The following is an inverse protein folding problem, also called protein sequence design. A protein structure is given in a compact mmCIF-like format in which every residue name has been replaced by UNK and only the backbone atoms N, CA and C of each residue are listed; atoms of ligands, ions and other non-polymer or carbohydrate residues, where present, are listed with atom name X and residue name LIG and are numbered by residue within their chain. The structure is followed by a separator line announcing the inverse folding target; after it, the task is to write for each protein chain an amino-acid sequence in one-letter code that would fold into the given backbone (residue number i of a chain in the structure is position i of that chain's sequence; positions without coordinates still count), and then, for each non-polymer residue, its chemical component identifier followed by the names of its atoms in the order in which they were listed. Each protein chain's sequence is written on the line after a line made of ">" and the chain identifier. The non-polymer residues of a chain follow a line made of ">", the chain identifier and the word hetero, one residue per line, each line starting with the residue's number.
data_IF_143877993652
#
_entry.id   IF_143877993652
#
_cell.length_a   1.000
_cell.length_b   1.000
_cell.length_c   1.000
_cell.angle_alpha   90.00
_cell.angle_beta   90.00
_cell.angle_gamma   90.00
#
_symmetry.space_group_name_H-M   'P 1'
#
loop_
_entity.id
_entity.type
_entity.pdbx_description
1 polymer ?
#
# COMPACT_ATOMS: atom_id res chain seq x y z
N UNK A 1 -53.97 48.73 -18.41
CA UNK A 1 -52.80 48.85 -17.97
C UNK A 1 -52.44 47.49 -17.20
N UNK A 2 -51.98 47.19 -17.43
CA UNK A 2 -51.23 45.84 -17.13
C UNK A 2 -49.87 45.43 -16.31
N UNK A 3 -49.62 45.36 -15.04
CA UNK A 3 -48.17 45.36 -14.79
C UNK A 3 -47.95 43.79 -14.50
N UNK A 4 -46.78 43.61 -15.29
CA UNK A 4 -45.76 42.78 -14.97
C UNK A 4 -45.04 42.90 -13.75
N UNK A 5 -45.99 41.77 -13.07
CA UNK A 5 -44.71 41.24 -11.88
C UNK A 5 -42.96 40.41 -12.38
N UNK A 6 -42.17 40.86 -12.64
CA UNK A 6 -41.38 40.57 -12.39
C UNK A 6 -40.79 39.54 -10.89
N UNK A 7 -40.98 38.27 -10.91
CA UNK A 7 -40.08 37.54 -10.21
C UNK A 7 -38.60 37.15 -10.29
N UNK A 8 -37.52 37.72 -9.65
CA UNK A 8 -36.11 37.60 -9.70
C UNK A 8 -36.33 36.42 -8.97
N UNK A 9 -35.89 34.99 -10.06
CA UNK A 9 -35.54 33.76 -9.10
C UNK A 9 -33.73 34.50 -8.38
N UNK A 10 -33.44 34.16 -7.61
CA UNK A 10 -31.97 33.99 -7.12
C UNK A 10 -31.69 32.65 -6.45
N UNK A 11 -31.16 31.98 -7.42
CA UNK A 11 -30.37 30.68 -7.76
C UNK A 11 -29.09 31.06 -6.64
N UNK A 12 -29.36 31.10 -5.60
CA UNK A 12 -28.12 30.90 -4.89
C UNK A 12 -27.09 29.45 -4.91
N UNK A 13 -26.17 29.79 -5.61
CA UNK A 13 -25.36 28.59 -6.35
C UNK A 13 -24.49 28.86 -4.41
N UNK A 14 -25.13 27.50 -3.80
CA UNK A 14 -24.45 27.10 -2.84
C UNK A 14 -22.71 26.58 -3.29
N UNK A 15 -22.07 27.30 -2.70
CA UNK A 15 -20.39 26.53 -2.82
C UNK A 15 -20.67 25.94 -2.28
N UNK A 16 -20.23 24.18 -2.42
CA UNK A 16 -20.10 23.57 -1.21
C UNK A 16 -18.48 23.73 -0.88
N UNK A 17 -18.47 23.93 0.70
CA UNK A 17 -16.61 24.48 1.10
C UNK A 17 -15.97 23.63 0.55
N UNK A 18 -14.78 23.73 0.32
CA UNK A 18 -13.65 22.79 -0.39
C UNK A 18 -13.57 21.47 0.77
N UNK A 19 -13.57 20.44 0.38
CA UNK A 19 -12.92 19.86 1.15
C UNK A 19 -11.34 19.63 2.21
N UNK A 20 -11.43 19.78 3.50
CA UNK A 20 -10.04 20.65 3.80
C UNK A 20 -9.21 18.87 3.60
N UNK A 21 -7.73 19.56 3.02
CA UNK A 21 -6.75 18.54 3.05
C UNK A 21 -6.41 17.92 4.42
N UNK A 22 -5.73 16.99 4.75
CA UNK A 22 -5.87 16.10 6.10
C UNK A 22 -5.11 16.94 7.14
N UNK A 23 -3.70 18.05 6.80
CA UNK A 23 -3.18 18.90 7.45
C UNK A 23 -4.33 20.03 7.95
N UNK A 24 -4.98 20.22 7.57
CA UNK A 24 -5.99 21.59 7.93
C UNK A 24 -7.34 20.60 8.37
N UNK A 25 -7.50 19.43 8.33
CA UNK A 25 -8.77 18.77 8.76
C UNK A 25 -8.66 18.50 10.21
N UNK A 26 -9.98 19.15 11.34
CA UNK A 26 -9.83 18.78 12.39
C UNK A 26 -9.77 17.27 13.13
N UNK A 27 -10.61 16.68 12.12
CA UNK A 27 -11.04 15.29 11.56
C UNK A 27 -9.48 14.67 12.09
N UNK A 28 -8.83 15.18 11.56
CA UNK A 28 -6.74 14.48 11.48
C UNK A 28 -6.31 14.44 13.26
N UNK A 29 -6.97 15.07 13.81
CA UNK A 29 -5.96 15.73 14.99
C UNK A 29 -6.91 14.92 16.05
N UNK A 30 -5.94 14.46 16.94
CA UNK A 30 -6.20 13.62 18.23
C UNK A 30 -6.68 14.75 19.24
N UNK A 31 -7.32 14.49 20.38
CA UNK A 31 -7.72 15.24 21.25
C UNK A 31 -6.48 14.88 22.43
N UNK A 32 -6.41 15.90 23.27
CA UNK A 32 -5.61 16.17 24.39
C UNK A 32 -5.24 14.64 25.18
N UNK A 33 -4.17 14.58 25.35
CA UNK A 33 -3.85 13.62 26.34
C UNK A 33 -4.21 12.30 25.65
N UNK A 34 -4.45 12.57 24.29
CA UNK A 34 -4.09 10.57 23.79
C UNK A 34 -2.61 9.92 24.03
N UNK A 35 -1.85 10.25 23.71
CA UNK A 35 -0.93 9.82 24.08
C UNK A 35 -0.39 8.48 25.14
N UNK A 36 -1.61 8.79 26.18
CA UNK A 36 -1.89 7.67 27.17
C UNK A 36 -3.01 6.65 27.06
N UNK A 37 -3.38 6.92 25.95
CA UNK A 37 -5.00 5.81 25.17
C UNK A 37 -3.45 4.29 24.83
N UNK A 38 -4.49 3.70 24.94
CA UNK A 38 -4.09 2.45 24.16
C UNK A 38 -4.01 2.05 22.49
N UNK A 39 -3.18 1.69 22.14
CA UNK A 39 -3.25 0.75 20.17
C UNK A 39 -4.33 1.19 20.04
N UNK A 40 -5.05 1.10 19.27
CA UNK A 40 -6.28 1.05 18.35
C UNK A 40 -7.16 1.76 19.30
N UNK A 41 -7.25 2.75 19.91
CA UNK A 41 -8.59 3.55 20.64
C UNK A 41 -8.98 4.06 19.57
N UNK A 42 -10.18 4.53 19.45
CA UNK A 42 -10.73 5.33 18.32
C UNK A 42 -11.07 6.75 19.56
N UNK A 43 -10.69 7.81 18.80
CA UNK A 43 -11.09 8.74 19.31
C UNK A 43 -12.69 10.16 18.59
N UNK A 44 -12.57 9.42 17.14
CA UNK A 44 -13.47 10.28 16.43
C UNK A 44 -13.90 9.75 15.39
N UNK A 45 -14.99 9.50 14.69
CA UNK A 45 -15.57 9.38 13.50
C UNK A 45 -16.40 10.16 12.64
N UNK A 46 -16.51 9.62 11.60
CA UNK A 46 -17.31 10.28 10.35
C UNK A 46 -18.14 9.41 9.69
N UNK A 47 -19.08 9.25 8.65
CA UNK A 47 -19.85 8.81 7.41
C UNK A 47 -18.57 9.06 6.52
N UNK A 48 -18.68 8.43 5.18
CA UNK A 48 -17.81 9.04 4.04
C UNK A 48 -18.54 8.43 3.05
N UNK A 49 -18.82 8.08 1.65
CA UNK A 49 -19.12 7.42 0.64
C UNK A 49 -18.05 6.50 0.63
N UNK A 50 -18.45 5.47 0.16
CA UNK A 50 -17.23 3.69 0.04
C UNK A 50 -17.33 3.57 -1.43
N UNK A 51 -18.48 4.40 -2.31
CA UNK A 51 -17.98 4.07 -3.98
C UNK A 51 -19.15 3.10 -4.39
N UNK A 52 -19.28 2.22 -2.89
CA UNK A 52 -19.48 0.83 -3.63
C UNK A 52 -21.15 0.68 -3.74
N UNK A 53 -22.02 -0.09 -4.51
CA UNK A 53 -23.18 0.55 -3.77
C UNK A 53 -23.65 -1.00 -3.19
N UNK A 54 -24.60 -0.49 -2.06
CA UNK A 54 -24.60 -1.51 -0.98
C UNK A 54 -23.92 -1.28 0.32
N UNK A 55 -22.60 -0.87 0.04
CA UNK A 55 -21.55 -0.84 1.35
C UNK A 55 -21.21 0.57 1.89
N UNK A 56 -21.59 0.28 3.58
CA UNK A 56 -21.86 1.44 4.25
C UNK A 56 -20.30 1.96 4.38
N UNK A 57 -19.61 2.87 4.66
CA UNK A 57 -18.27 3.12 4.78
C UNK A 57 -18.10 3.88 5.78
N UNK A 58 -17.19 4.10 6.95
CA UNK A 58 -17.03 5.25 8.31
C UNK A 58 -15.51 4.98 8.21
N UNK A 59 -15.54 6.62 8.72
CA UNK A 59 -13.89 6.67 8.81
C UNK A 59 -13.80 6.61 10.53
N UNK A 60 -12.85 6.16 11.10
CA UNK A 60 -12.36 6.82 12.36
C UNK A 60 -10.99 7.15 12.37
N UNK A 61 -10.35 8.34 13.36
CA UNK A 61 -9.14 8.58 13.93
C UNK A 61 -9.17 7.73 15.38
N UNK A 62 -8.02 6.90 14.91
CA UNK A 62 -7.00 5.53 15.87
C UNK A 62 -5.85 6.03 16.31
N UNK A 63 -5.53 5.76 17.61
CA UNK A 63 -4.29 5.91 18.33
C UNK A 63 -3.68 4.77 17.39
N UNK A 64 -2.01 5.31 17.41
CA UNK A 64 -1.12 4.25 16.48
C UNK A 64 -0.05 4.40 17.02
N UNK A 65 1.73 4.16 16.85
CA UNK A 65 2.82 3.97 16.90
C UNK A 65 3.38 4.76 16.14
N UNK A 66 4.32 5.48 16.00
CA UNK A 66 5.16 5.58 15.32
C UNK A 66 6.39 4.76 15.76
N UNK A 67 7.81 4.73 14.45
CA UNK A 67 8.48 4.22 14.49
C UNK A 67 9.46 4.04 15.64
N UNK A 68 9.49 5.69 16.44
CA UNK A 68 9.95 5.84 17.21
C UNK A 68 9.86 5.51 18.49
N UNK A 69 8.31 4.84 19.05
CA UNK A 69 7.76 4.62 19.76
C UNK A 69 6.62 5.33 20.84
N UNK A 70 6.70 6.89 19.85
CA UNK A 70 6.00 7.70 20.22
C UNK A 70 4.45 7.53 19.60
N UNK A 71 3.58 7.70 20.68
CA UNK A 71 1.96 7.63 20.65
C UNK A 71 1.81 8.43 19.27
N UNK A 72 0.48 8.26 18.27
CA UNK A 72 0.45 9.01 17.43
C UNK A 72 -1.16 8.25 17.10
N UNK A 73 -1.66 9.16 15.97
CA UNK A 73 -3.31 9.06 15.52
C UNK A 73 -3.25 9.06 13.91
N UNK A 74 -4.04 7.98 13.42
CA UNK A 74 -3.99 8.38 12.05
C UNK A 74 -5.69 7.93 11.43
N UNK A 75 -5.92 7.70 10.28
CA UNK A 75 -7.65 7.32 9.68
C UNK A 75 -7.50 5.95 8.70
N UNK A 76 -8.53 5.09 9.54
CA UNK A 76 -9.25 4.48 9.32
C UNK A 76 -10.22 4.04 8.31
N UNK A 77 -10.50 3.97 7.14
CA UNK A 77 -11.59 3.69 6.76
C UNK A 77 -12.27 2.26 6.90
N UNK A 78 -13.51 2.15 7.56
CA UNK A 78 -14.21 0.91 7.82
C UNK A 78 -15.66 0.21 6.88
N UNK A 79 -15.17 -0.71 6.14
CA UNK A 79 -15.84 -0.55 4.99
C UNK A 79 -16.96 -1.93 5.20
N UNK A 80 -18.16 -1.97 5.26
CA UNK A 80 -19.25 -3.04 5.60
C UNK A 80 -20.27 -3.20 4.17
N UNK A 81 -19.97 -4.19 4.05
CA UNK A 81 -20.84 -5.03 2.67
C UNK A 81 -21.98 -5.42 3.43
N UNK A 82 -23.44 -5.90 2.42
CA UNK A 82 -24.49 -6.16 3.13
C UNK A 82 -24.16 -7.83 3.36
N UNK A 83 -23.35 -8.56 3.37
CA UNK A 83 -22.75 -9.77 3.24
C UNK A 83 -22.19 -10.27 4.40
N UNK A 84 -22.07 -8.88 5.15
CA UNK A 84 -21.09 -9.39 6.24
C UNK A 84 -21.66 -9.70 7.36
N UNK A 85 -21.42 -10.72 8.47
CA UNK A 85 -21.95 -10.96 9.57
C UNK A 85 -21.06 -10.93 10.35
N UNK A 86 -20.56 -9.90 10.57
CA UNK A 86 -19.37 -9.36 11.54
C UNK A 86 -18.20 -10.55 12.17
N UNK A 87 -17.98 -11.77 11.87
CA UNK A 87 -17.20 -12.67 12.27
C UNK A 87 -15.75 -13.16 11.54
N UNK A 88 -15.84 -11.97 10.48
CA UNK A 88 -14.31 -11.42 10.07
C UNK A 88 -13.87 -10.14 9.71
N UNK A 89 -12.44 -9.71 9.73
CA UNK A 89 -11.96 -8.56 9.48
C UNK A 89 -11.27 -8.92 8.50
N UNK A 90 -10.72 -7.63 7.50
CA UNK A 90 -9.58 -7.96 6.95
C UNK A 90 -8.83 -6.76 6.44
N UNK A 91 -7.66 -6.38 7.15
CA UNK A 91 -6.91 -5.07 7.01
C UNK A 91 -6.58 -5.05 5.19
N UNK A 92 -7.04 -4.19 4.52
CA UNK A 92 -6.58 -3.80 3.65
C UNK A 92 -5.90 -2.61 3.28
N UNK A 93 -4.29 -3.43 2.46
CA UNK A 93 -3.29 -1.94 2.93
C UNK A 93 -2.98 -1.75 1.41
N UNK A 94 -3.82 -0.61 0.54
CA UNK A 94 -3.69 -0.27 -0.97
C UNK A 94 -2.06 0.33 -1.03
N UNK A 95 -2.04 0.25 -2.30
CA UNK A 95 -0.37 0.55 -2.59
C UNK A 95 -0.80 2.30 -2.71
N UNK A 96 -0.42 3.74 -1.70
CA UNK A 96 -0.06 4.69 -1.36
C UNK A 96 1.22 5.13 -2.22
N UNK A 97 2.31 4.93 -2.01
CA UNK A 97 3.17 4.59 -2.71
C UNK A 97 3.95 6.75 -2.32
N UNK A 98 3.54 7.18 -1.54
CA UNK A 98 3.17 9.02 -1.26
C UNK A 98 3.56 8.96 -0.27
N UNK A 99 4.54 10.28 -0.34
CA UNK A 99 4.64 11.35 1.11
C UNK A 99 3.89 12.69 1.19
N UNK A 100 2.70 12.84 0.30
CA UNK A 100 1.74 13.89 0.72
C UNK A 100 0.46 13.43 1.20
N UNK A 101 -0.30 13.99 2.12
CA UNK A 101 -0.96 13.75 2.89
C UNK A 101 -2.79 13.18 2.53
N UNK A 102 -2.63 14.00 0.95
CA UNK A 102 -3.21 14.14 -0.09
C UNK A 102 -3.61 13.01 -0.34
N UNK A 103 -2.18 11.79 -0.83
CA UNK A 103 -2.46 10.71 -1.68
C UNK A 103 -3.07 9.81 -0.14
N UNK A 104 -3.30 9.58 0.78
CA UNK A 104 -4.35 9.03 1.94
C UNK A 104 -5.47 8.50 1.62
N UNK A 105 -5.80 6.97 1.80
CA UNK A 105 -6.95 6.44 1.23
C UNK A 105 -8.26 6.77 1.97
N UNK A 106 -7.84 7.88 3.41
CA UNK A 106 -9.08 7.76 4.03
C UNK A 106 -9.46 9.13 3.17
N UNK A 107 -8.53 10.31 2.62
CA UNK A 107 -8.72 11.43 1.70
C UNK A 107 -9.30 10.99 0.39
N UNK A 108 -8.94 10.16 0.12
CA UNK A 108 -9.60 9.95 -1.49
C UNK A 108 -11.16 9.39 -1.15
N UNK A 109 -11.03 8.22 -0.16
CA UNK A 109 -12.35 8.29 0.02
C UNK A 109 -13.48 9.20 0.51
N UNK A 110 -12.77 10.41 1.61
CA UNK A 110 -13.43 11.62 1.66
C UNK A 110 -14.20 12.38 0.72
N UNK A 111 -12.99 12.20 -0.36
CA UNK A 111 -13.52 13.62 -1.60
C UNK A 111 -13.86 12.53 -2.64
N UNK A 112 -14.19 11.32 -2.48
CA UNK A 112 -14.70 10.71 -3.74
C UNK A 112 -14.01 10.71 -5.51
N UNK A 113 -12.14 10.67 -4.68
CA UNK A 113 -11.59 10.83 -5.72
C UNK A 113 -11.17 9.11 -5.78
N UNK A 114 -10.56 8.90 -7.07
CA UNK A 114 -9.75 8.00 -7.02
C UNK A 114 -8.88 8.00 -7.82
N UNK A 115 -7.43 7.59 -7.03
CA UNK A 115 -5.89 8.07 -7.52
C UNK A 115 -5.45 7.14 -8.59
N UNK A 116 -4.86 7.35 -9.14
CA UNK A 116 -4.18 6.76 -10.60
C UNK A 116 -3.38 5.35 -9.70
N UNK A 117 -3.22 5.35 -8.55
CA UNK A 117 -2.39 4.23 -7.82
C UNK A 117 -3.22 3.36 -6.59
N UNK A 118 -4.94 3.97 -7.00
CA UNK A 118 -6.02 3.67 -5.77
C UNK A 118 -6.33 1.92 -7.00
N UNK A 119 -5.63 1.19 -6.02
CA UNK A 119 -6.73 -0.37 -6.38
C UNK A 119 -7.88 -0.62 -5.27
N UNK A 120 -8.20 0.94 -4.95
CA UNK A 120 -9.10 0.55 -3.76
C UNK A 120 -10.47 -0.11 -4.00
N UNK A 121 -11.05 -0.31 -5.38
CA UNK A 121 -12.13 -0.92 -5.70
C UNK A 121 -12.41 -2.30 -6.19
N UNK A 122 -11.43 -2.89 -7.21
CA UNK A 122 -12.16 -4.13 -7.14
C UNK A 122 -11.42 -5.51 -6.15
N UNK A 123 -10.15 -4.98 -5.25
CA UNK A 123 -9.77 -5.76 -4.41
C UNK A 123 -10.69 -5.65 -3.23
N UNK A 124 -10.55 -4.53 -2.69
CA UNK A 124 -12.13 -4.35 -1.44
C UNK A 124 -13.50 -4.69 -2.05
N UNK A 125 -13.64 -4.61 -3.17
CA UNK A 125 -14.82 -5.28 -3.33
C UNK A 125 -15.18 -6.95 -3.47
N UNK A 126 -13.83 -7.19 -3.73
CA UNK A 126 -13.70 -9.05 -3.72
C UNK A 126 -13.93 -9.49 -2.52
N UNK A 127 -12.82 -8.84 -1.27
CA UNK A 127 -12.63 -8.78 -0.01
C UNK A 127 -14.16 -9.10 1.04
N UNK A 128 -14.85 -7.91 0.50
CA UNK A 128 -16.33 -7.60 0.83
C UNK A 128 -17.09 -8.22 0.41
N UNK A 129 -17.47 -9.11 -0.88
CA UNK A 129 -17.82 -10.29 -1.30
C UNK A 129 -17.75 -11.80 -0.57
N UNK A 130 -16.94 -11.82 0.55
CA UNK A 130 -16.46 -13.34 0.74
C UNK A 130 -17.09 -13.05 2.32
N UNK A 131 -17.77 -11.90 2.59
CA UNK A 131 -18.73 -11.64 3.77
C UNK A 131 -18.03 -10.86 4.64
N UNK A 132 -16.79 -10.83 4.44
CA UNK A 132 -15.55 -10.08 5.21
C UNK A 132 -16.21 -8.36 5.58
N UNK A 133 -16.17 -7.69 6.82
CA UNK A 133 -16.08 -6.19 6.79
C UNK A 133 -13.91 -6.12 6.80
N UNK A 134 -13.70 -4.91 5.82
CA UNK A 134 -12.29 -4.35 5.75
C UNK A 134 -12.49 -2.96 6.19
N UNK A 135 -11.28 -2.97 6.65
CA UNK A 135 -10.67 -1.93 7.15
C UNK A 135 -9.40 -1.44 6.71
N UNK A 136 -9.12 0.04 6.03
CA UNK A 136 -8.69 0.82 5.24
C UNK A 136 -8.12 1.69 5.77
N UNK A 137 -6.65 1.29 6.55
CA UNK A 137 -6.02 2.30 7.48
C UNK A 137 -5.02 3.38 6.45
N UNK A 138 -4.68 4.30 6.40
CA UNK A 138 -3.62 5.68 6.25
C UNK A 138 -2.61 4.55 7.15
N UNK A 139 -1.86 3.77 6.68
CA UNK A 139 -0.84 2.54 7.48
C UNK A 139 0.41 3.82 7.46
N UNK A 140 0.79 4.81 6.52
CA UNK A 140 2.00 5.29 6.28
C UNK A 140 1.77 6.51 7.77
N UNK A 141 0.68 6.49 7.89
CA UNK A 141 0.56 7.64 9.06
C UNK A 141 0.50 9.01 8.41
N UNK A 142 0.06 10.06 9.86
CA UNK A 142 0.13 11.16 9.56
C UNK A 142 0.81 12.03 9.60
N UNK A 143 2.63 11.67 8.98
CA UNK A 143 3.50 12.07 8.24
C UNK A 143 3.85 11.56 7.33
N UNK A 144 3.04 10.31 6.71
CA UNK A 144 3.02 9.83 5.47
C UNK A 144 4.82 8.96 4.94
N UNK A 145 4.94 8.36 5.73
CA UNK A 145 5.83 7.95 5.81
C UNK A 145 6.25 6.57 4.98
N UNK A 146 6.41 6.72 3.81
CA UNK A 146 6.40 5.80 3.12
C UNK A 146 7.59 4.98 2.85
N UNK A 147 7.42 3.65 3.01
CA UNK A 147 8.38 2.64 2.72
C UNK A 147 8.87 2.53 4.50
N UNK A 148 8.50 3.82 5.14
CA UNK A 148 8.84 3.06 6.88
C UNK A 148 8.56 2.04 7.12
N UNK A 149 8.43 0.61 7.12
CA UNK A 149 7.58 -0.44 7.28
C UNK A 149 7.07 -0.54 8.48
N UNK A 150 8.18 -0.65 9.18
CA UNK A 150 7.36 -0.94 10.89
C UNK A 150 6.37 -0.23 11.54
N UNK A 151 6.42 1.46 11.32
CA UNK A 151 5.44 2.18 11.33
C UNK A 151 3.94 1.90 10.85
N UNK A 152 4.33 1.63 9.34
CA UNK A 152 3.06 1.17 8.64
C UNK A 152 2.44 -0.50 9.15
N UNK A 153 3.44 -1.35 9.68
CA UNK A 153 2.53 -2.64 10.40
C UNK A 153 2.16 -2.42 11.28
N UNK A 154 2.53 -1.41 12.70
CA UNK A 154 1.99 -0.84 13.53
C UNK A 154 0.71 -0.14 13.50
N UNK A 155 0.76 0.53 11.96
CA UNK A 155 -0.77 1.08 11.70
C UNK A 155 -1.73 0.47 11.19
N UNK A 156 -1.29 -0.76 10.72
CA UNK A 156 -2.02 -1.83 10.25
C UNK A 156 -2.82 -2.34 11.35
N UNK A 157 -2.20 -3.02 12.31
CA UNK A 157 -2.39 -3.68 13.29
C UNK A 157 -3.24 -2.66 13.96
N UNK A 158 -3.27 -1.52 14.80
CA UNK A 158 -3.99 -1.02 15.30
C UNK A 158 -5.27 -0.49 14.52
N UNK A 159 -5.25 -0.25 12.98
CA UNK A 159 -6.48 -0.33 12.44
C UNK A 159 -7.14 -1.43 12.84
N UNK A 160 -7.11 -2.83 12.70
CA UNK A 160 -7.79 -4.19 13.27
C UNK A 160 -7.94 -3.51 14.43
N UNK A 161 -7.32 -3.73 15.98
CA UNK A 161 -7.94 -3.48 17.03
C UNK A 161 -8.82 -1.84 16.91
N UNK A 162 -8.73 -0.92 16.02
CA UNK A 162 -9.80 0.04 15.68
C UNK A 162 -11.14 -0.23 15.36
N UNK A 163 -11.47 -0.94 14.14
CA UNK A 163 -12.33 -1.70 13.92
C UNK A 163 -12.92 -2.33 14.98
N UNK A 164 -12.51 -3.26 15.32
CA UNK A 164 -13.09 -4.22 16.49
C UNK A 164 -13.57 -3.77 17.74
N UNK A 165 -12.73 -2.05 18.38
CA UNK A 165 -13.40 -1.28 19.51
C UNK A 165 -14.68 -0.09 18.50
N UNK A 166 -14.47 -0.09 17.51
CA UNK A 166 -15.53 0.61 16.65
C UNK A 166 -16.69 -0.57 16.70
N UNK A 167 -18.12 -0.28 17.91
CA UNK A 167 -18.87 -1.12 18.23
C UNK A 167 -19.96 -0.87 16.83
N UNK A 168 -20.13 0.47 16.09
CA UNK A 168 -21.24 0.03 14.93
C UNK A 168 -20.58 -0.26 13.93
N UNK A 169 -19.40 -1.30 13.54
CA UNK A 169 -19.06 -1.96 12.85
C UNK A 169 -19.45 -3.43 12.95
N UNK A 170 -20.45 -3.52 14.23
CA UNK A 170 -21.12 -4.84 14.30
C UNK A 170 -20.19 -6.72 14.29
N UNK A 171 -18.56 -5.82 14.16
CA UNK A 171 -17.85 -6.71 14.45
C UNK A 171 -17.89 -7.75 15.88
N UNK A 172 -17.70 -9.15 15.87
CA UNK A 172 -17.53 -9.91 17.10
C UNK A 172 -16.05 -9.39 17.67
N UNK A 173 -16.02 -9.34 18.63
CA UNK A 173 -14.40 -9.54 19.38
C UNK A 173 -13.87 -10.41 19.45
N UNK A 174 -14.23 -11.51 18.89
CA UNK A 174 -13.52 -12.49 18.42
C UNK A 174 -13.91 -13.39 16.87
N UNK A 175 -13.88 -12.13 16.44
CA UNK A 175 -13.72 -12.23 14.73
C UNK A 175 -12.47 -12.67 14.22
N UNK A 176 -12.41 -13.50 13.52
CA UNK A 176 -11.11 -14.50 12.35
C UNK A 176 -10.55 -12.80 11.74
N UNK A 177 -9.47 -12.42 12.06
CA UNK A 177 -8.97 -11.47 11.48
C UNK A 177 -7.46 -11.85 10.44
N UNK A 178 -7.15 -11.04 9.60
CA UNK A 178 -6.50 -11.14 8.46
C UNK A 178 -6.08 -9.84 7.39
N UNK A 179 -5.21 -9.98 7.01
CA UNK A 179 -4.30 -9.07 5.95
C UNK A 179 -4.08 -8.91 4.69
N UNK A 180 -4.45 -8.43 3.70
CA UNK A 180 -4.16 -8.21 2.23
C UNK A 180 -3.31 -7.16 2.10
N UNK A 181 -2.67 -6.89 1.23
CA UNK A 181 -1.83 -6.17 0.46
C UNK A 181 -0.35 -6.36 -0.81
N UNK A 182 -0.87 -5.56 -1.45
CA UNK A 182 0.18 -5.60 -2.75
C UNK A 182 1.32 -4.31 -3.03
N UNK A 183 2.13 -4.95 -3.24
CA UNK A 183 3.47 -3.47 -3.85
C UNK A 183 3.83 -2.75 -2.20
N UNK A 184 3.37 -1.77 -2.27
CA UNK A 184 3.48 -0.46 -1.04
C UNK A 184 2.96 -1.23 0.14
N UNK A 185 1.51 -1.74 -0.17
CA UNK A 185 0.73 -2.34 0.47
C UNK A 185 1.40 -3.81 1.09
N UNK A 186 1.61 -4.40 0.50
CA UNK A 186 3.32 -5.42 0.58
C UNK A 186 4.06 -5.26 1.82
N UNK A 187 4.15 -3.94 2.05
CA UNK A 187 5.36 -3.35 2.94
C UNK A 187 4.64 -3.41 4.55
N UNK A 188 3.37 -2.62 4.39
CA UNK A 188 2.31 -3.05 5.73
C UNK A 188 2.27 -4.15 6.05
N UNK A 189 1.67 -5.01 5.16
CA UNK A 189 1.23 -6.28 5.62
C UNK A 189 2.19 -7.14 5.78
N UNK A 190 3.12 -7.19 5.54
CA UNK A 190 4.23 -7.82 5.76
C UNK A 190 5.03 -7.50 7.02
N UNK A 191 4.87 -6.31 7.21
CA UNK A 191 5.57 -5.87 8.49
C UNK A 191 4.66 -5.89 9.77
N UNK A 192 3.30 -5.88 9.21
CA UNK A 192 2.36 -6.69 10.37
C UNK A 192 2.15 -7.66 10.75
N UNK A 193 2.41 -8.67 9.75
CA UNK A 193 2.81 -10.52 10.12
C UNK A 193 3.91 -10.54 11.06
N UNK A 194 4.66 -9.60 10.74
CA UNK A 194 6.17 -9.95 11.37
C UNK A 194 6.06 -9.33 12.58
N UNK A 195 5.44 -8.51 12.68
CA UNK A 195 5.47 -7.98 14.43
C UNK A 195 4.05 -8.33 15.38
N UNK A 196 3.26 -8.40 14.69
CA UNK A 196 1.73 -9.14 15.06
C UNK A 196 2.31 -10.00 16.86
N UNK A 197 3.16 -10.73 16.51
CA UNK A 197 3.26 -11.50 17.49
C UNK A 197 4.09 -11.47 18.53
N UNK A 198 4.58 -9.61 18.47
CA UNK A 198 4.96 -9.08 19.84
C UNK A 198 4.09 -8.08 20.05
N UNK A 199 3.58 -7.35 18.96
CA UNK A 199 3.27 -5.61 19.67
C UNK A 199 1.49 -6.29 19.50
N UNK A 200 1.03 -7.31 18.53
CA UNK A 200 -0.61 -7.16 18.69
C UNK A 200 -0.76 -8.77 19.07
N UNK A 201 0.31 -9.95 20.25
CA UNK A 201 -0.30 -10.89 20.27
C UNK A 201 -2.12 -11.72 20.71
N UNK A 202 -2.64 -10.77 21.12
CA UNK A 202 -4.24 -10.66 21.09
C UNK A 202 -4.98 -10.99 20.01
N UNK A 203 -4.73 -10.00 19.12
CA UNK A 203 -5.68 -10.19 17.49
C UNK A 203 -5.39 -12.10 17.25
N UNK A 204 -6.79 -12.09 16.48
CA UNK A 204 -6.99 -13.39 16.49
C UNK A 204 -6.47 -13.81 14.64
N UNK A 205 -5.37 -13.37 14.51
CA UNK A 205 -5.30 -13.25 13.53
C UNK A 205 -5.17 -14.64 12.53
N UNK A 206 -5.58 -14.91 11.48
CA UNK A 206 -5.72 -16.13 10.56
C UNK A 206 -5.10 -16.42 9.65
N UNK A 207 -4.43 -15.40 9.17
CA UNK A 207 -3.57 -15.35 7.90
C UNK A 207 -3.30 -13.98 7.14
N UNK A 208 -2.06 -14.03 6.29
CA UNK A 208 -1.98 -13.06 5.75
C UNK A 208 -1.63 -13.43 4.68
N UNK A 209 -2.09 -12.31 3.44
CA UNK A 209 -1.79 -12.53 1.75
C UNK A 209 -1.34 -11.34 1.52
N UNK A 210 -0.16 -11.39 0.06
CA UNK A 210 0.56 -9.98 0.11
C UNK A 210 1.39 -10.60 -1.08
N UNK A 211 1.35 -9.82 -1.91
CA UNK A 211 2.42 -9.65 -2.69
C UNK A 211 2.93 -8.48 -3.54
N UNK A 212 3.66 -9.09 -4.54
CA UNK A 212 4.59 -7.89 -4.73
C UNK A 212 5.67 -7.10 -4.18
N UNK A 213 6.13 -7.65 -2.76
CA UNK A 213 6.56 -7.44 -1.85
C UNK A 213 8.17 -6.71 -1.61
N UNK A 214 8.37 -5.57 -1.18
CA UNK A 214 9.51 -4.95 -1.12
C UNK A 214 9.60 -5.52 0.16
N UNK A 215 10.20 -6.85 0.34
CA UNK A 215 10.92 -6.99 1.53
C UNK A 215 12.58 -6.37 2.11
N UNK A 216 13.15 -6.01 1.13
CA UNK A 216 14.42 -5.12 1.29
C UNK A 216 14.28 -3.82 0.02
N UNK A 217 13.89 -2.82 1.13
CA UNK A 217 14.02 -1.79 0.38
C UNK A 217 15.26 -0.92 -0.14
N UNK A 218 15.99 -1.34 0.26
CA UNK A 218 17.50 -1.33 -0.37
C UNK A 218 17.35 -1.69 -2.10
N UNK A 219 17.19 -3.17 -2.01
CA UNK A 219 17.03 -3.44 -3.31
C UNK A 219 16.13 -2.81 -3.91
N UNK A 220 14.86 -2.72 -3.82
CA UNK A 220 13.87 -2.11 -4.36
C UNK A 220 14.33 -0.29 -4.88
N UNK A 221 15.08 0.13 -3.58
CA UNK A 221 15.72 1.67 -4.28
C UNK A 221 16.75 1.27 -5.24
N UNK A 222 17.58 0.49 -5.73
CA UNK A 222 18.73 0.25 -6.19
C UNK A 222 17.91 0.01 -7.63
N UNK A 223 16.72 -0.86 -7.89
CA UNK A 223 16.41 -1.39 -9.02
C UNK A 223 15.84 -0.72 -9.73
N UNK A 224 14.97 0.61 -9.14
CA UNK A 224 13.91 1.87 -9.45
C UNK A 224 15.07 2.72 -10.32
N UNK A 225 16.16 2.84 -9.57
CA UNK A 225 17.17 3.95 -9.76
C UNK A 225 17.38 4.20 -11.42
N UNK A 226 16.98 4.98 -11.70
CA UNK A 226 17.39 5.53 -13.17
C UNK A 226 16.11 4.66 -14.43
N UNK A 227 15.34 4.33 -13.89
CA UNK A 227 14.26 3.68 -14.21
C UNK A 227 12.45 4.51 -14.95
N UNK A 228 11.91 4.13 -15.04
CA UNK A 228 10.36 5.01 -15.32
C UNK A 228 10.12 4.65 -14.11
N UNK A 229 10.53 3.94 -13.39
CA UNK A 229 9.71 3.80 -11.96
C UNK A 229 10.68 4.44 -10.47
N UNK A 230 11.57 5.38 -11.13
CA UNK A 230 12.50 6.52 -10.32
C UNK A 230 11.54 7.25 -9.31
N UNK A 231 10.44 7.74 -9.17
CA UNK A 231 9.50 8.25 -8.41
C UNK A 231 9.38 7.96 -7.34
N UNK A 232 9.64 6.02 -7.47
CA UNK A 232 9.40 5.38 -6.30
C UNK A 232 10.31 5.45 -5.05
N UNK A 233 11.50 5.53 -5.98
CA UNK A 233 12.82 5.94 -5.08
C UNK A 233 12.60 7.31 -4.48
N UNK A 234 12.46 8.48 -4.94
CA UNK A 234 12.61 9.71 -4.35
C UNK A 234 11.19 10.06 -3.27
N UNK A 235 10.11 9.14 -3.50
CA UNK A 235 9.13 9.42 -2.10
C UNK A 235 9.32 8.36 -1.36
N UNK A 236 10.06 7.12 -1.21
CA UNK A 236 10.94 6.44 -0.29
C UNK A 236 11.79 6.77 0.21
N UNK A 237 12.47 7.56 -0.22
CA UNK A 237 13.89 8.31 0.53
C UNK A 237 13.39 9.90 1.21
N UNK A 238 12.05 10.24 0.98
CA UNK A 238 11.59 11.39 2.11
C UNK A 238 10.35 10.65 2.47
N UNK A 239 10.04 9.13 2.25
CA UNK A 239 9.13 8.93 3.89
C UNK A 239 10.09 8.39 4.86
N UNK A 240 11.63 7.81 4.56
CA UNK A 240 12.49 7.52 5.26
C UNK A 240 12.57 8.68 6.43
N UNK A 241 13.26 9.82 5.58
CA UNK A 241 12.85 11.44 6.14
C UNK A 241 11.70 11.40 7.11
N UNK A 242 10.70 10.88 6.83
CA UNK A 242 9.90 11.45 7.64
C UNK A 242 9.77 10.69 8.86
N UNK A 243 10.12 9.34 8.80
CA UNK A 243 9.78 8.36 9.90
C UNK A 243 11.10 8.54 10.65
N UNK A 244 12.54 9.16 10.49
CA UNK A 244 13.89 8.78 11.04
C UNK A 244 14.14 10.02 10.79
N UNK A 245 14.14 10.71 12.48
CA UNK A 245 14.74 11.96 12.36
C UNK A 245 16.75 11.90 12.30
N UNK A 246 17.38 10.49 12.17
CA UNK A 246 18.98 11.01 11.45
C UNK A 246 18.65 10.53 10.15
N UNK A 247 17.90 10.11 9.38
CA UNK A 247 17.60 10.34 8.27
C UNK A 247 17.25 11.56 7.60
N UNK A 248 16.33 12.47 7.90
CA UNK A 248 16.27 13.92 7.92
C UNK A 248 17.38 14.20 8.05
N UNK A 249 17.79 14.09 9.34
CA UNK A 249 19.24 15.19 9.79
C UNK A 249 20.41 15.08 8.76
N UNK A 250 20.50 13.57 8.38
CA UNK A 250 21.47 13.26 7.30
C UNK A 250 21.71 13.81 5.80
N UNK A 251 20.27 13.49 5.23
CA UNK A 251 20.09 13.75 3.95
C UNK A 251 19.65 15.57 3.54
N UNK A 252 19.15 16.12 4.65
CA UNK A 252 19.85 17.48 5.06
C UNK A 252 21.02 18.11 5.26
N UNK A 253 22.06 17.36 5.71
CA UNK A 253 23.69 17.72 5.59
C UNK A 253 24.03 17.59 4.01
N UNK A 254 23.56 16.32 3.58
CA UNK A 254 24.36 16.11 1.80
C UNK A 254 23.82 16.45 0.64
N UNK A 255 22.34 16.69 0.68
CA UNK A 255 21.21 16.94 -0.39
C UNK A 255 22.18 18.33 -1.18
N UNK A 256 22.44 18.03 -2.05
CA UNK A 256 22.27 19.53 -3.00
C UNK A 256 20.92 20.06 -3.21
N UNK A 257 21.05 21.53 -3.96
CA UNK A 257 20.27 22.43 -4.38
C UNK A 257 18.81 21.23 -5.06
N UNK A 258 19.30 20.56 -5.86
CA UNK A 258 18.59 19.79 -6.77
C UNK A 258 17.58 18.49 -5.72
N UNK A 259 18.84 17.99 -5.00
CA UNK A 259 18.19 16.80 -3.91
C UNK A 259 17.23 17.46 -3.62
N UNK A 260 17.39 18.50 -2.47
CA UNK A 260 16.09 19.39 -1.83
C UNK A 260 14.95 19.70 -2.32
N UNK A 261 15.22 20.16 -3.83
CA UNK A 261 14.01 20.11 -4.24
C UNK A 261 13.00 19.52 -5.25
N UNK A 262 14.29 18.39 -5.35
CA UNK A 262 13.15 16.78 -5.31
C UNK A 262 12.80 16.40 -4.41
N UNK A 263 12.83 16.52 -3.15
CA UNK A 263 12.38 15.86 -1.80
C UNK A 263 11.08 16.78 -1.65
N UNK A 264 10.87 18.21 -1.93
CA UNK A 264 9.74 19.33 -1.87
C UNK A 264 9.00 18.82 -2.51
N UNK A 265 9.50 18.34 -4.20
CA UNK A 265 8.38 17.97 -4.98
C UNK A 265 7.67 17.08 -4.68
N UNK A 266 8.35 16.03 -4.26
CA UNK A 266 7.91 14.68 -4.17
C UNK A 266 6.50 14.90 -2.74
N UNK A 267 7.10 15.71 -2.15
CA UNK A 267 5.99 16.22 -0.67
C UNK A 267 4.63 16.93 -1.74
N UNK A 268 4.66 17.06 -2.22
CA UNK A 268 3.45 18.01 -3.17
C UNK A 268 2.84 16.81 -4.12
N UNK A 269 2.79 16.23 -4.01
CA UNK A 269 2.05 15.06 -5.26
C UNK A 269 2.41 13.71 -4.91
N UNK A 270 1.65 13.09 -5.65
CA UNK A 270 0.78 11.53 -5.51
C UNK A 270 2.04 10.95 -6.19
N UNK A 271 1.99 9.62 -6.35
CA UNK A 271 2.77 8.31 -6.65
C UNK A 271 3.00 8.37 -7.94
N UNK A 272 1.80 8.57 -9.07
CA UNK A 272 1.66 8.87 -10.14
C UNK A 272 2.10 9.57 -11.34
N UNK A 273 2.27 10.92 -9.98
CA UNK A 273 3.28 12.61 -10.29
C UNK A 273 4.22 12.04 -10.11
N UNK A 274 4.74 11.52 -8.80
CA UNK A 274 6.10 11.10 -9.08
C UNK A 274 7.15 10.59 -10.32
N UNK A 275 5.83 9.07 -10.57
CA UNK A 275 6.60 8.70 -11.93
C UNK A 275 7.03 9.65 -13.09
N UNK A 276 6.00 10.54 -13.20
CA UNK A 276 6.26 11.31 -14.23
C UNK A 276 7.34 12.58 -14.01
N UNK A 277 7.51 13.16 -12.94
CA UNK A 277 8.56 13.99 -12.68
C UNK A 277 9.77 13.91 -12.41
N UNK A 278 10.10 12.47 -12.43
CA UNK A 278 11.71 11.59 -11.90
C UNK A 278 11.76 10.83 -13.02
N UNK A 279 11.41 10.17 -13.85
CA UNK A 279 11.53 9.86 -15.15
C UNK A 279 13.02 9.48 -15.23
N UNK A 280 13.70 8.36 -15.40
CA UNK A 280 15.08 8.56 -14.75
C UNK A 280 15.76 8.48 -14.81
N UNK A 281 15.46 9.06 -13.27
CA UNK A 281 16.05 9.65 -12.21
C UNK A 281 16.86 8.96 -11.52
N UNK A 282 18.52 9.41 -11.33
CA UNK A 282 18.90 8.54 -10.42
C UNK A 282 19.66 9.27 -8.85
N UNK A 283 19.13 9.35 -7.85
CA UNK A 283 19.24 9.62 -6.67
C UNK A 283 20.79 9.58 -5.88
N UNK A 284 21.05 8.24 -6.42
CA UNK A 284 22.63 7.60 -6.66
C UNK A 284 23.54 8.91 -6.75
N UNK A 285 23.00 9.82 -7.26
CA UNK A 285 24.18 10.58 -7.90
C UNK A 285 24.56 11.93 -7.15
N UNK A 286 25.89 12.57 -7.17
CA UNK A 286 26.17 13.84 -7.41
C UNK A 286 25.44 14.82 -7.55
N UNK A 287 24.38 14.73 -8.59
CA UNK A 287 23.60 15.37 -8.70
C UNK A 287 22.45 16.12 -7.90
N UNK A 288 22.06 14.87 -7.25
CA UNK A 288 21.21 15.02 -5.95
C UNK A 288 21.96 15.15 -4.36
N UNK A 289 22.40 14.47 -3.83
CA UNK A 289 23.30 14.30 -2.98
C UNK A 289 24.85 14.08 -3.31
N UNK A 290 25.70 14.59 -1.93
CA UNK A 290 27.28 14.74 -1.96
C UNK A 290 27.65 13.71 -2.27
N UNK A 291 27.13 12.58 -1.60
CA UNK A 291 27.72 11.50 -1.46
C UNK A 291 28.22 10.41 -2.76
N UNK A 292 27.20 10.63 -4.03
CA UNK A 292 27.24 9.91 -4.93
C UNK A 292 26.74 8.16 -4.58
N UNK A 293 27.50 7.64 -5.46
CA UNK A 293 27.19 6.08 -5.53
C UNK A 293 27.46 5.59 -3.76
N UNK A 294 28.22 5.96 -3.14
CA UNK A 294 28.83 5.80 -1.60
C UNK A 294 26.88 6.30 -0.80
N UNK A 295 26.66 6.76 -1.02
CA UNK A 295 24.83 6.95 -0.57
C UNK A 295 24.58 6.02 -0.02
N UNK A 296 24.64 4.74 0.00
CA UNK A 296 24.14 3.63 0.40
C UNK A 296 24.88 2.60 1.35
N UNK A 297 26.20 2.96 1.28
CA UNK A 297 27.51 2.74 2.14
C UNK A 297 27.50 4.22 3.73
N UNK A 298 26.41 4.85 3.75
CA UNK A 298 26.71 5.80 4.77
C UNK A 298 25.75 5.07 6.19
N UNK A 299 26.82 5.50 7.06
CA UNK A 299 26.09 4.77 8.59
C UNK A 299 24.68 5.14 8.57
N UNK A 300 24.49 6.07 8.51
CA UNK A 300 23.26 6.74 8.90
C UNK A 300 21.94 6.56 7.84
N UNK A 301 22.32 6.56 6.50
CA UNK A 301 21.52 5.40 5.49
C UNK A 301 21.49 3.98 5.53
N UNK A 302 22.58 3.07 5.99
CA UNK A 302 22.02 1.62 6.20
C UNK A 302 21.86 1.34 7.53
N UNK A 303 22.05 2.11 8.45
CA UNK A 303 20.91 1.83 9.85
C UNK A 303 19.65 1.91 9.75
N UNK A 304 19.31 2.83 8.84
CA UNK A 304 17.49 2.56 8.78
C UNK A 304 17.12 1.74 7.41
N UNK A 305 18.07 1.42 6.15
CA UNK A 305 17.75 0.76 5.40
C UNK A 305 17.55 -0.65 5.63
N UNK A 306 18.47 -1.23 6.42
CA UNK A 306 18.78 -2.70 7.25
C UNK A 306 17.41 -2.94 8.39
N UNK A 307 17.00 -1.77 9.05
CA UNK A 307 15.79 -1.56 9.70
C UNK A 307 14.27 -1.74 8.93
N UNK A 308 14.35 -1.58 7.57
CA UNK A 308 13.45 -1.70 6.87
C UNK A 308 13.50 -2.82 5.78
N UNK A 309 14.13 -4.30 6.12
CA UNK A 309 14.40 -5.11 5.94
C UNK A 309 14.15 -6.27 6.42
N UNK A 310 12.58 -7.39 5.70
CA UNK A 310 12.34 -8.34 6.29
C UNK A 310 13.25 -9.65 6.37
N UNK A 311 12.58 -10.36 7.31
CA UNK A 311 13.07 -11.44 7.55
C UNK A 311 14.58 -11.87 8.40
N UNK A 312 14.80 -10.75 8.79
CA UNK A 312 16.32 -10.79 9.27
C UNK A 312 16.31 -10.44 10.70
N UNK A 313 15.61 -10.11 11.58
CA UNK A 313 15.64 -10.55 13.05
C UNK A 313 14.20 -11.96 12.73
N UNK A 314 14.94 -12.74 14.10
CA UNK A 314 14.46 -14.16 13.91
C UNK A 314 13.03 -14.03 15.27
N UNK A 315 13.36 -12.87 15.76
CA UNK A 315 11.79 -12.21 16.88
C UNK A 315 11.01 -11.72 15.89
N UNK A 316 10.87 -11.72 14.76
CA UNK A 316 9.95 -10.89 14.00
C UNK A 316 9.53 -11.82 13.19
N UNK A 317 9.55 -13.57 13.37
CA UNK A 317 8.67 -14.59 12.43
C UNK A 317 7.55 -14.10 12.98
N UNK A 318 6.70 -14.21 11.30
CA UNK A 318 5.31 -14.31 11.65
C UNK A 318 4.72 -15.69 12.37
N UNK A 319 3.73 -15.89 13.16
CA UNK A 319 2.86 -17.26 13.56
C UNK A 319 1.99 -17.28 13.13
N UNK A 320 0.79 -16.71 12.38
CA UNK A 320 -0.16 -16.81 11.59
C UNK A 320 0.30 -17.49 10.27
N UNK A 321 -0.22 -18.15 9.11
CA UNK A 321 0.26 -18.49 7.78
C UNK A 321 -0.11 -17.60 7.08
N UNK A 322 0.55 -17.35 6.12
CA UNK A 322 1.12 -16.66 4.47
C UNK A 322 1.06 -17.11 3.63
N UNK A 323 0.36 -16.74 2.92
CA UNK A 323 0.46 -16.25 1.76
C UNK A 323 1.15 -15.51 0.95
N UNK A 324 2.33 -15.79 0.73
CA UNK A 324 3.39 -14.45 -0.55
C UNK A 324 3.10 -15.19 -2.03
N UNK A 325 2.90 -14.02 -2.58
CA UNK A 325 3.11 -14.14 -4.29
C UNK A 325 3.97 -13.10 -4.89
N UNK A 326 4.42 -13.67 -5.83
CA UNK A 326 5.67 -12.65 -6.58
C UNK A 326 6.15 -12.83 -8.40
N UNK A 327 5.69 -12.02 -8.96
CA UNK A 327 6.52 -12.43 -10.18
C UNK A 327 7.78 -12.79 -10.33
N UNK A 328 8.36 -13.63 -11.11
CA UNK A 328 9.69 -14.02 -11.57
C UNK A 328 10.12 -13.50 -11.96
N UNK A 329 9.63 -12.22 -12.63
CA UNK A 329 10.01 -11.10 -13.49
C UNK A 329 9.58 -9.58 -13.97
N UNK A 330 9.61 -9.57 -12.42
CA UNK A 330 8.87 -8.38 -11.21
C UNK A 330 9.74 -7.63 -11.65
N UNK A 331 9.48 -6.28 -12.67
CA UNK A 331 10.47 -5.09 -13.17
C UNK A 331 10.59 -3.90 -12.02
N UNK A 332 9.84 -3.77 -10.73
CA UNK A 332 9.56 -2.74 -9.84
C UNK A 332 10.09 -3.24 -8.75
N UNK A 333 9.74 -4.33 -8.08
CA UNK A 333 10.29 -4.89 -7.10
C UNK A 333 11.55 -6.24 -7.38
N UNK A 334 12.58 -6.33 -7.05
CA UNK A 334 13.38 -7.90 -6.98
C UNK A 334 12.84 -8.42 -6.40
N UNK A 335 12.71 -10.03 -6.84
CA UNK A 335 11.95 -11.41 -6.87
C UNK A 335 12.59 -12.12 -5.21
N UNK A 336 14.00 -11.96 -5.73
CA UNK A 336 15.00 -12.37 -4.77
C UNK A 336 15.08 -12.09 -3.58
N UNK A 337 14.44 -9.81 -3.12
CA UNK A 337 14.36 -10.27 -1.86
C UNK A 337 13.06 -10.95 -1.06
N UNK A 338 11.90 -10.85 -1.96
CA UNK A 338 10.70 -11.11 -1.37
C UNK A 338 11.06 -12.59 -1.03
N UNK A 339 11.56 -13.65 -1.81
CA UNK A 339 12.15 -14.92 -1.92
C UNK A 339 12.96 -15.15 -0.63
N UNK A 340 13.75 -13.94 -0.21
CA UNK A 340 15.11 -14.75 0.78
C UNK A 340 14.25 -14.12 1.98
N UNK A 341 12.95 -13.34 2.23
CA UNK A 341 12.30 -12.85 3.66
C UNK A 341 11.43 -14.09 3.34
N UNK A 342 10.74 -14.76 2.67
CA UNK A 342 9.95 -16.19 2.84
C UNK A 342 10.86 -17.06 3.44
N UNK A 343 12.29 -17.52 2.80
CA UNK A 343 13.12 -18.30 3.21
C UNK A 343 13.59 -18.07 4.60
N UNK A 344 14.00 -16.95 4.95
CA UNK A 344 14.18 -16.42 6.37
C UNK A 344 13.01 -17.27 7.67
N UNK A 345 11.63 -16.54 7.02
CA UNK A 345 10.60 -16.88 7.46
C UNK A 345 10.43 -18.43 8.29
N UNK A 346 10.39 -18.92 7.14
CA UNK A 346 10.22 -20.47 6.55
C UNK A 346 11.38 -21.36 7.51
N UNK A 347 13.03 -21.03 7.47
CA UNK A 347 13.74 -21.27 8.86
C UNK A 347 13.62 -21.37 10.15
N UNK A 348 12.83 -20.43 10.13
CA UNK A 348 12.26 -19.91 11.69
C UNK A 348 11.21 -20.54 12.23
N UNK A 349 10.67 -21.33 10.68
CA UNK A 349 9.48 -22.16 11.58
C UNK A 349 7.66 -21.65 10.99
N UNK A 350 7.97 -20.75 10.75
CA UNK A 350 6.50 -19.86 10.07
C UNK A 350 5.71 -21.31 8.82
N UNK A 351 5.00 -20.87 8.38
CA UNK A 351 4.09 -21.38 7.31
C UNK A 351 3.93 -20.46 6.43
N UNK A 352 4.91 -20.60 5.52
CA UNK A 352 4.50 -20.15 4.41
C UNK A 352 4.14 -20.80 2.78
N UNK A 353 3.59 -20.18 2.21
CA UNK A 353 3.02 -20.40 0.97
C UNK A 353 3.37 -19.69 0.00
N UNK A 354 4.55 -19.89 -0.22
CA UNK A 354 5.53 -19.01 -2.02
C UNK A 354 4.94 -19.19 -2.91
N UNK A 355 4.45 -18.61 -3.77
CA UNK A 355 3.76 -18.44 -4.96
C UNK A 355 4.50 -17.73 -5.69
N UNK A 356 5.51 -17.92 -6.73
CA UNK A 356 5.87 -17.73 -8.41
C UNK A 356 5.29 -17.35 -9.49
N UNK A 357 5.09 -16.55 -9.65
CA UNK A 357 4.63 -16.32 -11.35
C UNK A 357 5.21 -16.14 -11.94
N UNK A 358 5.52 -17.49 -13.23
CA UNK A 358 6.49 -17.71 -13.73
C UNK A 358 6.45 -17.21 -15.93
N UNK A 359 5.11 -16.48 -15.58
CA UNK A 359 4.70 -16.18 -17.22
C UNK A 359 5.09 -15.22 -17.34
N UNK A 360 6.07 -13.90 -16.69
CA UNK A 360 6.50 -12.78 -17.35
C UNK A 360 4.81 -11.71 -17.35
N UNK A 361 4.11 -11.94 -16.48
CA UNK A 361 3.45 -10.69 -15.83
C UNK A 361 3.63 -9.24 -15.56
N UNK A 362 4.63 -9.59 -14.86
CA UNK A 362 5.47 -8.35 -14.62
C UNK A 362 4.74 -8.02 -13.00
N UNK A 363 5.28 -6.41 -12.22
CA UNK A 363 4.66 -6.42 -11.38
C UNK A 363 3.35 -6.46 -11.21
N UNK A 364 2.58 -5.03 -11.76
CA UNK A 364 1.07 -5.01 -12.17
C UNK A 364 0.48 -6.27 -12.26
N UNK A 365 1.03 -7.12 -13.74
CA UNK A 365 0.14 -8.29 -14.34
C UNK A 365 0.50 -9.62 -12.89
N UNK A 366 1.01 -8.97 -12.77
CA UNK A 366 0.97 -10.47 -11.61
C UNK A 366 -0.15 -10.27 -10.48
N UNK A 367 -0.87 -8.93 -9.89
CA UNK A 367 -1.29 -8.44 -9.03
C UNK A 367 -2.85 -9.02 -9.60
N UNK A 368 -2.81 -8.71 -10.63
CA UNK A 368 -4.33 -8.96 -11.32
C UNK A 368 -3.99 -10.44 -11.88
N UNK A 369 -3.49 -10.90 -11.84
CA UNK A 369 -3.59 -12.70 -12.16
C UNK A 369 -3.56 -13.44 -10.78
N UNK A 370 -2.97 -12.99 -9.39
CA UNK A 370 -2.80 -13.80 -8.44
C UNK A 370 -3.73 -13.32 -7.15
N UNK A 371 -4.27 -11.87 -7.52
CA UNK A 371 -4.84 -11.14 -6.18
C UNK A 371 -6.06 -11.86 -5.83
N UNK A 372 -7.23 -12.50 -6.82
CA UNK A 372 -7.96 -13.50 -6.43
C UNK A 372 -8.02 -14.70 -6.19
N UNK A 373 -6.71 -15.06 -6.18
CA UNK A 373 -6.29 -16.18 -5.72
C UNK A 373 -5.49 -16.06 -4.38
N UNK A 374 -4.86 -15.07 -3.78
CA UNK A 374 -4.59 -14.79 -2.71
C UNK A 374 -5.41 -14.50 -1.74
N UNK A 375 -7.10 -13.85 -1.94
CA UNK A 375 -8.36 -13.21 -1.46
C UNK A 375 -8.92 -14.42 -0.87
N UNK A 376 -8.54 -15.78 -2.34
CA UNK A 376 -9.48 -16.67 -1.76
C UNK A 376 -8.78 -17.55 -1.11
N UNK A 377 -7.60 -18.02 -0.80
CA UNK A 377 -6.77 -18.06 0.21
C UNK A 377 -7.35 -17.94 1.47
N UNK A 378 -6.98 -16.17 1.49
CA UNK A 378 -7.49 -15.62 2.77
C UNK A 378 -8.21 -16.40 3.56
N UNK A 379 -9.30 -16.02 2.93
CA UNK A 379 -11.09 -16.30 3.06
C UNK A 379 -11.20 -17.77 3.61
N UNK A 380 -10.56 -18.83 2.85
CA UNK A 380 -9.81 -20.16 3.55
C UNK A 380 -9.41 -19.99 5.07
N UNK A 381 -8.67 -19.19 5.11
CA UNK A 381 -8.20 -19.04 6.63
C UNK A 381 -9.17 -18.31 7.62
N UNK A 382 -9.68 -18.08 7.35
CA UNK A 382 -11.00 -17.04 7.77
C UNK A 382 -11.86 -17.69 8.23
N UNK A 383 -12.39 -18.51 7.16
CA UNK A 383 -13.73 -19.73 7.28
C UNK A 383 -12.74 -21.22 8.39
N UNK A 384 -11.52 -20.77 8.83
CA UNK A 384 -11.08 -21.82 9.89
C UNK A 384 -10.37 -23.11 8.78
N UNK A 385 -10.73 -23.17 7.58
CA UNK A 385 -9.48 -24.15 7.09
C UNK A 385 -7.88 -23.75 7.61
N UNK A 386 -7.24 -25.35 7.89
CA UNK A 386 -5.94 -24.94 8.04
C UNK A 386 -5.15 -24.69 6.70
N UNK A 387 -4.01 -24.15 7.21
CA UNK A 387 -2.83 -23.77 6.08
C UNK A 387 -2.49 -25.10 5.53
N UNK A 388 -1.34 -25.61 4.19
CA UNK A 388 -0.95 -26.45 4.17
C UNK A 388 0.36 -26.53 5.23
N UNK A 389 0.41 -27.70 5.60
CA UNK A 389 1.70 -27.75 6.92
C UNK A 389 3.22 -27.01 6.14
N UNK A 390 3.38 -26.48 7.19
CA UNK A 390 5.21 -25.78 7.26
C UNK A 390 5.04 -25.08 5.43
N UNK A 391 6.08 -25.14 4.84
CA UNK A 391 6.70 -24.22 4.21
C UNK A 391 6.25 -25.18 2.35
N UNK A 392 5.75 -24.55 1.33
CA UNK A 392 5.54 -24.75 -0.13
C UNK A 392 6.29 -23.48 -0.59
N UNK A 393 7.01 -23.88 -2.25
CA UNK A 393 7.18 -23.37 -3.03
C UNK A 393 6.40 -23.59 -4.31
N UNK A 394 5.65 -22.89 -4.68
CA UNK A 394 4.66 -22.91 -5.79
C UNK A 394 5.07 -22.46 -6.73
N UNK A 395 5.43 -22.92 -8.35
CA UNK A 395 5.33 -21.68 -9.41
C UNK A 395 4.14 -22.03 -10.14
N UNK A 396 3.64 -21.34 -10.55
CA UNK A 396 2.32 -20.80 -11.66
C UNK A 396 2.68 -19.95 -12.65
N UNK A 397 2.19 -20.98 -14.06
CA UNK A 397 2.25 -19.92 -14.98
C UNK A 397 1.05 -19.22 -15.56
N UNK A 398 1.11 -18.12 -15.71
CA UNK A 398 -0.11 -17.18 -15.89
C UNK A 398 0.47 -16.50 -17.41
N UNK A 399 -0.14 -17.23 -18.34
CA UNK A 399 0.10 -16.01 -19.72
C UNK A 399 -0.66 -15.11 -19.44
N UNK A 400 -0.24 -13.68 -19.53
CA UNK A 400 -0.54 -12.36 -19.48
C UNK A 400 -2.17 -12.22 -19.66
N UNK A 401 -2.93 -11.78 -18.70
CA UNK A 401 -4.26 -11.74 -19.08
C UNK A 401 -4.89 -11.29 -20.15
N UNK A 402 -5.58 -12.07 -21.11
CA UNK A 402 -6.23 -12.14 -22.00
C UNK A 402 -7.11 -10.51 -22.05
N UNK A 403 -6.16 -9.53 -22.39
CA UNK A 403 -6.67 -8.11 -22.50
C UNK A 403 -8.25 -8.07 -23.46
N UNK A 404 -8.45 -9.15 -24.15
CA UNK A 404 -9.59 -9.24 -24.53
C UNK A 404 -11.23 -8.95 -24.17
N UNK A 405 -11.25 -8.35 -22.96
CA UNK A 405 -12.26 -8.45 -22.15
C UNK A 405 -12.34 -7.33 -21.09
N UNK A 406 -11.23 -6.51 -20.92
CA UNK A 406 -11.14 -5.06 -19.98
C UNK A 406 -11.16 -4.41 -21.01
N UNK A 407 -12.00 -3.24 -21.11
CA UNK A 407 -12.30 -2.50 -22.50
C UNK A 407 -10.84 -1.84 -22.50
N UNK A 408 -10.49 -1.92 -23.24
CA UNK A 408 -8.82 -1.07 -23.78
C UNK A 408 -8.28 -0.31 -22.91
N UNK A 409 -9.36 1.18 -22.08
CA UNK A 409 -9.15 2.12 -21.33
C UNK A 409 -8.32 2.11 -20.35
N UNK A 410 -8.90 0.58 -19.46
CA UNK A 410 -8.32 1.18 -17.94
C UNK A 410 -6.68 0.65 -17.58
N UNK A 411 -6.53 0.09 -18.02
CA UNK A 411 -5.09 -0.38 -17.91
C UNK A 411 -4.13 1.03 -18.25
N UNK A 412 -4.58 1.91 -19.69
CA UNK A 412 -3.73 2.69 -20.12
C UNK A 412 -4.06 3.98 -19.53
N UNK A 413 -5.61 3.80 -18.67
CA UNK A 413 -5.59 5.46 -18.40
C UNK A 413 -5.02 5.32 -16.60
N UNK A 414 -4.64 3.97 -16.41
CA UNK A 414 -4.03 4.21 -14.87
C UNK A 414 -2.23 4.99 -15.08
N UNK A 415 -2.30 4.51 -16.27
CA UNK A 415 -0.60 4.69 -16.07
C UNK A 415 0.42 6.34 -17.09
N UNK A 416 -1.11 6.75 -17.47
CA UNK A 416 -0.73 7.93 -18.55
C UNK A 416 -0.37 7.53 -19.82
N UNK A 417 0.05 6.29 -20.14
CA UNK A 417 0.97 6.23 -21.58
C UNK A 417 -0.41 5.94 -22.27
N UNK A 418 -0.21 6.81 -23.27
CA UNK A 418 -0.74 7.41 -24.49
C UNK A 418 -0.86 6.13 -25.62
N UNK A 419 -1.53 5.80 -26.04
CA UNK A 419 -1.96 5.03 -27.52
C UNK A 419 -1.41 4.32 -27.76
N UNK A 420 -0.16 3.25 -27.19
CA UNK A 420 0.85 2.48 -27.96
C UNK A 420 0.06 1.43 -27.90
N UNK A 421 0.41 0.64 -28.86
CA UNK A 421 -0.27 -1.07 -29.04
C UNK A 421 0.20 -1.86 -28.89
N UNK A 422 0.69 -1.92 -27.35
CA UNK A 422 1.42 -2.89 -26.77
C UNK A 422 1.06 -3.79 -26.36
N UNK A 423 -0.41 -4.14 -26.61
CA UNK A 423 -1.35 -5.44 -26.79
C UNK A 423 -0.50 -6.23 -27.95
N UNK A 424 -0.92 -5.67 -28.84
CA UNK A 424 -0.72 -6.26 -30.32
C UNK A 424 0.95 -6.36 -30.42
N UNK A 425 1.84 -5.84 -29.54
CA UNK A 425 3.29 -6.32 -29.88
C UNK A 425 3.23 -7.78 -28.32
N UNK A 426 2.89 -7.56 -27.44
CA UNK A 426 2.58 -8.50 -26.85
C UNK A 426 2.13 -9.87 -27.17
N UNK A 427 1.10 -9.91 -28.11
CA UNK A 427 0.18 -10.78 -28.89
C UNK A 427 1.62 -11.87 -29.80
N UNK A 428 2.57 -10.48 -30.70
CA UNK A 428 3.24 -10.54 -32.03
C UNK A 428 4.84 -11.41 -31.17
N UNK A 429 5.36 -11.14 -29.75
CA UNK A 429 6.24 -11.76 -29.00
C UNK A 429 5.73 -13.25 -28.92
N UNK A 430 4.89 -13.09 -28.30
CA UNK A 430 4.04 -14.67 -27.49
C UNK A 430 4.10 -15.73 -28.83
N UNK A 431 3.59 -15.17 -30.02
CA UNK A 431 3.24 -16.09 -31.37
C UNK A 431 4.28 -16.51 -31.67
N UNK A 432 5.63 -15.65 -31.24
CA UNK A 432 6.87 -15.67 -31.77
C UNK A 432 7.67 -16.30 -30.62
N UNK A 433 7.09 -17.21 -29.35
CA UNK A 433 7.93 -18.16 -28.84
C UNK A 433 8.51 -17.40 -27.70
N UNK A 434 8.95 -15.88 -27.56
CA UNK A 434 9.09 -15.07 -27.39
C UNK A 434 8.97 -14.55 -25.44
N UNK A 435 9.84 -14.48 -24.68
CA UNK A 435 9.32 -14.22 -23.38
C UNK A 435 8.66 -12.76 -23.84
N UNK A 436 7.23 -12.42 -23.49
CA UNK A 436 6.34 -11.32 -23.68
C UNK A 436 6.28 -10.80 -22.01
N UNK A 437 7.45 -9.79 -22.02
CA UNK A 437 7.62 -8.47 -21.18
C UNK A 437 6.75 -8.18 -19.90
N UNK A 438 6.49 -7.96 -18.96
CA UNK A 438 5.50 -7.47 -18.12
C UNK A 438 5.05 -6.01 -19.09
N UNK A 439 4.19 -5.78 -18.82
CA UNK A 439 3.38 -4.49 -19.15
C UNK A 439 4.51 -3.02 -19.30
N UNK A 440 5.78 -3.26 -18.09
CA UNK A 440 6.44 -2.18 -17.64
C UNK A 440 8.11 -2.60 -18.35
N UNK A 441 7.91 -3.83 -18.57
CA UNK A 441 9.41 -4.15 -19.45
C UNK A 441 9.44 -3.87 -20.97
N UNK A 442 8.23 -3.45 -21.20
CA UNK A 442 7.91 -3.20 -22.88
C UNK A 442 7.96 -1.56 -22.74
N UNK A 443 7.53 -1.00 -22.22
CA UNK A 443 7.89 0.59 -22.13
C UNK A 443 9.33 0.83 -21.73
N UNK A 444 10.55 0.15 -21.53
CA UNK A 444 11.62 0.00 -21.49
C UNK A 444 12.05 0.21 -22.79
N UNK A 445 11.53 -0.69 -24.10
CA UNK A 445 11.93 -1.23 -25.20
C UNK A 445 11.69 0.30 -26.13
N UNK A 446 10.01 1.03 -25.91
CA UNK A 446 9.53 1.73 -26.99
C UNK A 446 9.77 3.22 -26.63
N UNK A 447 10.61 3.45 -25.59
CA UNK A 447 11.30 5.22 -25.32
C UNK A 447 12.56 4.81 -25.44
#
# INVERSE_FOLDING_TARGET
>A
MHYYFFICLFIGAVLGAAVPIPDNDPFYKPPAGFESAAPGTVFSNRPVSSGLSGVTAVQVLYRTTLINGSATATVATILTGPQSTGTKLVAYAGPEDSVNTTCADSYLYYTGTTSSSSTLGPDTAAILATGATVVVPDYEGPNSAFSVGRQEGMGLLDALRAALNYAPAGLSKTAALGGYGYSGGAIATGWAASLQPTYAPELNVKGWAFGGTPANVTSTLQNVEGTIFAGYAISGLAGQMAGYTAAQERFTQISTAAGAAAIAKARTQCSGSDLTSFLLANFETTKYQTLGNRLLYDPAVVSVLLNGTMGLNKAETPTAPIYMFHGKYDEVIPYASAQAAANAWCANGASVEFVTETGGTGHLGTALALGGTAIAWLDLRLGGTPPAAGCAHVSVFKLGIPLKRAGSATAIEIFGIGDVNIVADMERLHAAGKPVPGLFSYAKWVL
#
